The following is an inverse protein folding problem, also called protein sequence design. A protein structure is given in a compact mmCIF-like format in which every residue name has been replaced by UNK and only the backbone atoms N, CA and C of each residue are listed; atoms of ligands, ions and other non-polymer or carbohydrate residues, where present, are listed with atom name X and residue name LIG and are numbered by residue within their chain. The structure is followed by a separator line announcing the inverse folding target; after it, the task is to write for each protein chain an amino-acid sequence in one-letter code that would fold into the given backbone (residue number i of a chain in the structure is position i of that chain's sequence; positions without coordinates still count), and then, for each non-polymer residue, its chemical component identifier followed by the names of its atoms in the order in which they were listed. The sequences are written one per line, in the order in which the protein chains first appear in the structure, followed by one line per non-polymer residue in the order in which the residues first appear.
data_IF_479057989237
#
_entry.id   IF_479057989237
#
_cell.length_a   1.000
_cell.length_b   1.000
_cell.length_c   1.000
_cell.angle_alpha   90.00
_cell.angle_beta   90.00
_cell.angle_gamma   90.00
#
_symmetry.space_group_name_H-M   'P 1'
#
loop_
_entity.id
_entity.type
_entity.pdbx_description
1 polymer ?
#
# COMPACT_ATOMS: atom_id res chain seq x y z
N UNK A 1 -5.60 4.90 -10.95
CA UNK A 1 -4.99 3.76 -10.86
C UNK A 1 -4.70 2.77 -12.07
N UNK A 2 -5.12 2.85 -13.64
CA UNK A 2 -4.29 2.13 -14.30
C UNK A 2 -3.13 2.19 -14.82
N UNK A 3 -2.69 3.40 -14.82
CA UNK A 3 -1.42 4.43 -15.01
C UNK A 3 -0.56 4.28 -14.42
N UNK A 4 -0.93 3.83 -12.62
CA UNK A 4 -0.17 3.92 -11.54
C UNK A 4 0.23 2.43 -11.48
N UNK A 5 -0.43 2.17 -11.72
CA UNK A 5 -0.12 -0.08 -11.86
C UNK A 5 0.58 -0.27 -12.78
N UNK A 6 0.62 0.48 -14.57
CA UNK A 6 1.51 0.18 -15.57
C UNK A 6 3.14 1.05 -15.18
N UNK A 7 3.41 2.16 -14.36
CA UNK A 7 4.15 2.77 -13.90
C UNK A 7 4.86 1.78 -12.80
N UNK A 8 4.46 1.38 -11.78
CA UNK A 8 4.81 0.96 -10.81
C UNK A 8 5.41 -0.55 -11.59
N UNK A 9 4.70 -1.36 -12.35
CA UNK A 9 5.29 -2.77 -13.04
C UNK A 9 6.31 -2.30 -13.88
N UNK A 10 6.32 -1.07 -14.81
CA UNK A 10 7.71 -0.92 -15.53
C UNK A 10 9.04 0.09 -13.98
N UNK A 11 8.62 0.32 -12.90
CA UNK A 11 9.71 0.33 -11.98
C UNK A 11 10.44 -1.27 -11.60
N UNK A 12 9.65 -1.99 -11.11
CA UNK A 12 9.81 -3.17 -10.20
C UNK A 12 10.32 -4.19 -11.78
N UNK A 13 9.72 -3.97 -13.23
CA UNK A 13 10.50 -4.64 -14.28
C UNK A 13 11.95 -4.39 -14.56
N UNK A 14 12.85 -3.04 -14.23
CA UNK A 14 13.77 -2.04 -14.33
C UNK A 14 14.98 -2.29 -13.45
N UNK A 15 14.40 -2.12 -12.31
CA UNK A 15 15.33 -1.85 -10.90
C UNK A 15 15.41 -3.07 -9.74
N UNK A 16 16.65 -3.31 -9.73
CA UNK A 16 16.96 -4.57 -8.91
C UNK A 16 17.09 -4.19 -7.33
N UNK A 17 17.30 -2.95 -7.05
CA UNK A 17 17.42 -2.47 -5.85
C UNK A 17 16.22 -2.00 -5.25
N UNK A 18 15.63 -3.01 -4.18
CA UNK A 18 14.34 -2.80 -3.33
C UNK A 18 14.32 -1.41 -2.90
N UNK A 19 15.57 -0.17 -2.62
CA UNK A 19 15.18 1.01 -1.79
C UNK A 19 15.16 2.00 -2.88
N UNK A 20 14.97 1.75 -4.31
CA UNK A 20 15.52 2.36 -5.19
C UNK A 20 13.79 2.51 -5.43
N UNK A 21 13.28 1.11 -5.89
CA UNK A 21 11.90 0.59 -6.19
C UNK A 21 11.16 1.18 -4.66
N UNK A 22 11.25 0.96 -3.71
CA UNK A 22 10.49 1.81 -2.75
C UNK A 22 10.25 3.00 -2.43
N UNK A 23 11.63 4.28 -3.14
CA UNK A 23 11.54 5.46 -2.82
C UNK A 23 10.71 5.68 -4.15
N UNK A 24 10.95 5.17 -5.33
CA UNK A 24 10.05 5.99 -6.70
C UNK A 24 8.59 5.37 -6.35
N UNK A 25 8.46 4.35 -6.22
CA UNK A 25 6.88 4.19 -6.13
C UNK A 25 6.02 4.96 -4.90
N UNK A 26 6.85 5.26 -3.72
CA UNK A 26 6.25 6.78 -2.79
C UNK A 26 6.23 7.63 -3.18
N UNK A 27 6.91 8.09 -4.69
CA UNK A 27 6.37 9.39 -5.36
C UNK A 27 5.13 9.16 -5.61
N UNK A 28 4.99 7.33 -6.58
CA UNK A 28 3.64 7.38 -7.57
C UNK A 28 2.85 7.16 -6.91
N UNK A 29 2.59 6.63 -5.39
CA UNK A 29 1.66 6.83 -4.87
C UNK A 29 1.08 8.58 -4.46
N UNK A 30 2.06 8.82 -3.83
CA UNK A 30 1.69 10.35 -3.48
C UNK A 30 1.24 11.13 -4.58
N UNK A 31 1.69 11.03 -5.93
CA UNK A 31 0.93 11.33 -6.70
C UNK A 31 -0.23 11.14 -7.26
N UNK A 32 -0.45 10.05 -6.76
CA UNK A 32 -1.82 9.16 -6.83
C UNK A 32 -3.27 9.63 -6.35
N UNK A 33 -2.44 9.86 -4.87
CA UNK A 33 -3.24 10.02 -3.78
C UNK A 33 -3.45 11.65 -3.48
N UNK A 34 -2.77 12.61 -4.44
CA UNK A 34 -2.54 13.90 -4.57
C UNK A 34 -3.52 14.26 -5.58
N UNK A 35 -3.96 13.44 -6.54
CA UNK A 35 -5.38 13.17 -7.79
C UNK A 35 -6.24 13.24 -6.97
N UNK A 36 -7.69 13.89 -7.80
CA UNK A 36 -9.16 13.49 -7.01
C UNK A 36 -9.22 11.48 -7.20
N UNK A 37 -8.18 10.90 -7.07
CA UNK A 37 -8.26 9.80 -7.21
C UNK A 37 -9.65 8.84 -6.13
N UNK A 38 -10.82 8.11 -6.40
CA UNK A 38 -11.69 7.99 -5.37
C UNK A 38 -11.81 6.46 -5.24
N UNK A 39 -11.51 5.44 -4.63
CA UNK A 39 -11.64 4.26 -4.26
C UNK A 39 -12.90 3.59 -4.19
N UNK A 40 -13.24 2.90 -5.36
CA UNK A 40 -14.69 2.33 -5.00
C UNK A 40 -15.20 2.16 -3.76
N UNK A 41 -16.38 2.21 -3.02
CA UNK A 41 -16.86 2.32 -2.00
C UNK A 41 -16.55 0.95 -1.06
N UNK A 42 -16.72 -0.14 -2.36
CA UNK A 42 -16.67 -1.30 -1.62
C UNK A 42 -15.15 -1.93 -1.22
N UNK A 43 -14.16 -0.82 -1.58
CA UNK A 43 -12.78 -1.26 -1.03
C UNK A 43 -12.47 -0.27 0.04
N UNK A 44 -13.81 0.77 0.39
CA UNK A 44 -13.23 1.42 1.99
C UNK A 44 -14.50 0.90 3.00
N UNK A 45 -15.23 0.01 2.91
CA UNK A 45 -15.70 -0.50 3.74
C UNK A 45 -15.06 -1.14 5.04
N UNK A 46 -15.36 -0.69 6.14
CA UNK A 46 -14.89 -1.10 7.85
C UNK A 46 -15.05 -2.67 7.96
N UNK A 47 -14.63 -2.85 8.74
CA UNK A 47 -15.12 -3.85 9.67
C UNK A 47 -15.67 -3.62 11.27
N UNK A 48 -16.32 -4.45 12.04
CA UNK A 48 -16.30 -3.92 13.43
C UNK A 48 -15.57 -4.59 14.00
N UNK A 49 -14.64 -5.64 13.85
CA UNK A 49 -14.27 -6.49 14.55
C UNK A 49 -12.22 -6.58 14.43
N UNK A 50 -12.24 -6.18 12.87
CA UNK A 50 -10.62 -6.47 12.75
C UNK A 50 -10.80 -5.44 11.56
N UNK A 51 -9.52 -4.61 11.20
CA UNK A 51 -9.15 -4.21 9.88
C UNK A 51 -9.33 -5.15 8.72
N UNK A 52 -9.60 -4.57 7.75
CA UNK A 52 -9.69 -5.16 6.61
C UNK A 52 -8.65 -4.53 5.45
N UNK A 53 -7.89 -5.74 4.94
CA UNK A 53 -7.62 -5.67 3.86
C UNK A 53 -8.21 -6.03 2.16
N UNK A 54 -8.44 -5.11 1.39
CA UNK A 54 -8.79 -5.61 -0.01
C UNK A 54 -7.80 -5.40 -0.77
N UNK A 55 -7.82 -6.66 -1.66
CA UNK A 55 -7.00 -6.33 -2.81
C UNK A 55 -7.81 -5.69 -3.92
N UNK A 56 -6.24 -4.69 -4.31
CA UNK A 56 -6.66 -3.41 -5.77
C UNK A 56 -6.48 -4.34 -7.11
N UNK A 57 -4.99 -4.40 -6.90
CA UNK A 57 -4.37 -5.45 -7.88
C UNK A 57 -3.34 -6.61 -7.49
N UNK A 58 -2.95 -7.46 -8.47
CA UNK A 58 -1.91 -8.42 -7.86
C UNK A 58 -1.19 -8.74 -8.80
N UNK A 59 0.06 -8.80 -9.19
CA UNK A 59 0.73 -8.70 -10.27
C UNK A 59 0.89 -10.39 -10.98
N UNK A 60 0.67 -10.72 -12.13
CA UNK A 60 0.62 -11.91 -12.61
C UNK A 60 1.56 -12.39 -12.67
N UNK A 61 2.75 -11.83 -12.35
CA UNK A 61 4.30 -12.43 -12.02
C UNK A 61 4.63 -12.74 -11.09
N UNK A 62 3.81 -12.38 -9.83
CA UNK A 62 3.82 -12.50 -8.44
C UNK A 62 5.24 -11.37 -8.11
N UNK A 63 5.54 -10.29 -8.94
CA UNK A 63 6.44 -9.20 -8.36
C UNK A 63 5.87 -8.43 -7.55
N UNK A 64 4.41 -7.99 -7.00
CA UNK A 64 4.19 -6.99 -6.42
C UNK A 64 2.54 -7.05 -6.31
N UNK A 65 2.00 -6.14 -5.50
CA UNK A 65 0.79 -6.23 -5.13
C UNK A 65 0.10 -5.11 -4.12
N UNK A 66 -1.02 -4.38 -5.01
CA UNK A 66 -1.48 -3.20 -4.43
C UNK A 66 -2.77 -3.70 -3.61
N UNK A 67 -3.11 -2.94 -2.43
CA UNK A 67 -4.29 -3.50 -1.41
C UNK A 67 -5.06 -1.85 -1.09
N UNK A 68 -6.07 -1.74 -0.21
CA UNK A 68 -6.75 -0.87 0.38
C UNK A 68 -6.58 -1.48 1.85
N UNK A 69 -6.03 -0.88 2.87
CA UNK A 69 -5.86 -1.07 4.18
C UNK A 69 -7.14 -0.53 4.75
N UNK A 70 -7.94 -0.80 5.61
CA UNK A 70 -9.21 -0.56 6.19
C UNK A 70 -9.26 -0.68 7.70
N UNK A 71 -9.64 0.76 8.41
CA UNK A 71 -8.91 0.88 9.95
C UNK A 71 -10.08 1.61 10.46
N UNK A 72 -11.16 0.99 11.46
CA UNK A 72 -12.07 1.22 12.04
C UNK A 72 -11.04 2.07 13.18
N UNK A 73 -11.26 3.35 13.81
CA UNK A 73 -10.67 3.93 15.38
C UNK A 73 -11.05 2.82 16.15
N UNK A 74 -9.46 3.35 16.54
CA UNK A 74 -8.63 2.28 17.27
C UNK A 74 -8.18 0.67 17.03
N UNK A 75 -8.87 0.58 15.78
CA UNK A 75 -7.79 -0.84 15.59
C UNK A 75 -6.60 -0.52 15.54
N UNK A 76 -5.47 -1.64 15.04
CA UNK A 76 -4.29 -1.64 15.50
C UNK A 76 -3.37 -3.28 14.55
N UNK A 77 -2.74 -2.97 13.91
CA UNK A 77 -1.88 -4.96 14.17
C UNK A 77 -0.96 -4.91 15.50
N UNK A 78 -0.72 -6.25 15.32
CA UNK A 78 0.58 -6.37 16.38
C UNK A 78 2.04 -5.89 16.14
N UNK A 79 2.94 -6.24 16.35
CA UNK A 79 4.22 -5.93 15.76
C UNK A 79 4.29 -7.30 14.96
N UNK A 80 4.72 -6.89 13.91
CA UNK A 80 5.00 -7.50 12.04
C UNK A 80 6.48 -7.40 11.75
N UNK A 81 6.61 -7.60 11.14
CA UNK A 81 7.57 -7.58 9.42
C UNK A 81 7.03 -7.75 8.44
N UNK A 82 7.80 -7.16 7.44
CA UNK A 82 6.54 -7.82 6.02
C UNK A 82 7.97 -8.59 4.81
N UNK A 83 9.16 -8.97 5.32
CA UNK A 83 10.27 -9.74 4.61
C UNK A 83 10.20 -9.29 3.18
N UNK A 84 9.43 -8.21 2.75
CA UNK A 84 9.49 -7.73 1.29
C UNK A 84 9.53 -6.13 1.40
N UNK A 85 9.95 -5.58 0.01
CA UNK A 85 9.56 -4.11 0.13
C UNK A 85 8.40 -3.28 0.10
N UNK A 86 7.79 -2.53 0.59
CA UNK A 86 6.86 -1.98 0.76
C UNK A 86 6.45 -0.05 0.69
N UNK A 87 5.28 0.40 0.51
CA UNK A 87 5.05 1.20 0.44
C UNK A 87 3.68 1.57 1.41
N UNK A 88 3.40 2.65 2.45
CA UNK A 88 2.11 2.52 2.31
C UNK A 88 1.71 4.58 2.46
N UNK A 89 0.46 4.62 2.10
CA UNK A 89 -0.29 5.74 1.76
C UNK A 89 -1.57 6.32 1.79
N UNK A 90 -1.88 7.18 2.57
CA UNK A 90 -3.05 7.39 3.56
C UNK A 90 -4.36 8.02 2.50
N UNK A 91 -4.88 6.93 1.86
CA UNK A 91 -6.09 7.74 1.63
C UNK A 91 -7.06 8.52 1.96
N UNK A 92 -7.09 7.89 3.28
CA UNK A 92 -8.26 9.01 4.22
C UNK A 92 -8.20 8.96 5.89
N UNK A 93 -8.37 9.59 6.43
CA UNK A 93 -8.13 9.63 7.96
C UNK A 93 -6.46 9.76 8.55
N UNK A 94 -5.92 9.00 9.28
CA UNK A 94 -4.34 9.83 9.59
C UNK A 94 -3.87 7.81 10.58
N UNK A 95 -3.39 7.46 10.10
CA UNK A 95 -2.23 6.22 11.41
C UNK A 95 -0.87 6.71 11.74
N UNK A 96 -0.42 5.92 13.16
CA UNK A 96 0.35 6.25 14.08
C UNK A 96 1.40 4.62 13.99
N UNK A 97 2.19 4.86 13.16
CA UNK A 97 3.24 3.57 12.81
C UNK A 97 4.11 4.18 14.28
N UNK A 98 4.76 3.20 14.90
CA UNK A 98 5.79 2.39 15.55
C UNK A 98 6.70 1.15 15.28
N UNK A 99 8.02 1.62 14.77
CA UNK A 99 9.03 0.92 14.15
C UNK A 99 9.97 0.48 15.32
N UNK A 100 10.15 -0.92 15.27
CA UNK A 100 11.32 -1.62 15.89
C UNK A 100 12.28 -2.46 15.52
N UNK A 101 13.20 -2.77 15.95
CA UNK A 101 14.43 -3.39 15.11
C UNK A 101 14.40 -4.84 15.95
N UNK A 102 14.53 -5.86 15.16
CA UNK A 102 14.41 -7.10 15.09
C UNK A 102 15.63 -7.50 15.99
N UNK A 103 15.76 -8.26 16.84
CA UNK A 103 16.52 -8.85 18.34
C UNK A 103 17.85 -9.55 17.24
#
# INVERSE_FOLDING_TARGET
MDTFIKDVASLVGSIDDEYEITEQVAVLMSGLLAADYRLPPEFTRPSNTHHVTYPLYIAPDDSWSLASVVWSPGQRTPVHGHETWGVVGIYAGAERELRYVKP
#
